data_IF_829115212113
#
_entry.id   IF_829115212113
#
_cell.length_a   1.000
_cell.length_b   1.000
_cell.length_c   1.000
_cell.angle_alpha   90.00
_cell.angle_beta   90.00
_cell.angle_gamma   90.00
#
_symmetry.space_group_name_H-M   'P 1'
#
loop_
_entity.id
_entity.type
_entity.pdbx_description
1 polymer ?
#
# COMPACT_ATOMS: atom_id res chain seq x y z
N UNK A 1 -22.01 28.92 15.22
CA UNK A 1 -20.51 28.64 15.21
C UNK A 1 -19.59 29.56 15.25
N UNK A 2 -18.56 29.56 14.96
CA UNK A 2 -16.87 30.29 15.37
C UNK A 2 -16.58 30.53 14.17
N UNK A 3 -15.79 31.89 14.39
CA UNK A 3 -15.18 32.15 12.92
C UNK A 3 -14.33 31.25 12.38
N UNK A 4 -13.13 30.42 13.25
CA UNK A 4 -12.56 29.99 13.18
C UNK A 4 -12.91 28.57 12.61
N UNK A 5 -14.07 27.95 12.71
CA UNK A 5 -15.04 26.85 12.47
C UNK A 5 -15.48 27.36 10.84
N UNK A 6 -15.83 28.25 10.44
CA UNK A 6 -15.99 28.76 9.15
C UNK A 6 -14.62 29.13 7.99
N UNK A 7 -13.60 29.42 8.51
CA UNK A 7 -12.62 29.95 7.90
C UNK A 7 -12.20 28.39 7.55
N UNK A 8 -11.92 27.75 7.47
CA UNK A 8 -11.23 26.52 6.70
C UNK A 8 -12.26 25.89 5.68
N UNK A 9 -14.11 25.99 5.29
CA UNK A 9 -14.84 25.96 4.88
C UNK A 9 -15.15 26.97 4.11
N UNK A 10 -14.76 28.60 3.71
CA UNK A 10 -14.87 29.16 3.16
C UNK A 10 -14.73 29.47 2.10
N UNK A 11 -13.86 28.45 1.28
CA UNK A 11 -13.17 28.53 -0.09
C UNK A 11 -14.00 27.64 -0.69
N UNK A 12 -14.31 26.59 -0.05
CA UNK A 12 -15.55 25.96 -0.70
C UNK A 12 -16.94 26.28 -0.38
N UNK A 13 -17.01 26.65 0.34
CA UNK A 13 -18.36 27.70 0.23
C UNK A 13 -18.19 28.99 -1.59
N UNK A 14 -17.28 29.36 -1.69
CA UNK A 14 -16.87 30.12 -2.79
C UNK A 14 -17.22 29.45 -4.20
N UNK A 15 -16.20 28.64 -4.29
CA UNK A 15 -16.16 27.49 -5.36
C UNK A 15 -17.68 26.59 -5.44
N UNK A 16 -18.31 26.68 -4.81
CA UNK A 16 -19.99 25.74 -4.34
C UNK A 16 -19.34 24.41 -3.99
N UNK A 17 -18.19 24.29 -3.84
CA UNK A 17 -17.67 22.56 -3.02
C UNK A 17 -18.43 21.96 -2.10
N UNK A 18 -18.50 23.11 -0.88
CA UNK A 18 -19.30 22.73 -0.13
C UNK A 18 -20.32 23.44 0.57
N UNK A 19 -21.48 22.59 1.21
CA UNK A 19 -22.82 23.31 1.27
C UNK A 19 -22.46 23.96 2.86
N UNK A 20 -22.75 25.47 2.90
CA UNK A 20 -22.91 26.04 3.75
C UNK A 20 -23.80 25.74 5.37
N UNK A 21 -25.03 24.50 4.69
CA UNK A 21 -25.69 24.67 6.00
C UNK A 21 -26.59 25.69 6.87
N UNK A 22 -27.22 25.45 7.57
CA UNK A 22 -28.12 26.46 8.17
C UNK A 22 -27.31 27.12 9.40
N UNK A 23 -26.34 26.81 10.07
CA UNK A 23 -26.11 27.48 10.87
C UNK A 23 -24.64 28.33 10.38
N UNK A 24 -23.99 28.36 9.34
CA UNK A 24 -22.58 28.84 8.44
C UNK A 24 -23.65 30.13 7.69
N UNK A 25 -24.67 29.53 7.24
CA UNK A 25 -25.80 31.10 6.60
C UNK A 25 -25.97 31.77 7.82
N UNK A 26 -26.47 31.51 9.20
CA UNK A 26 -26.97 32.20 9.40
C UNK A 26 -25.47 33.23 10.25
N UNK A 27 -24.23 32.54 10.74
CA UNK A 27 -23.19 33.29 11.23
C UNK A 27 -22.57 34.30 9.59
N UNK A 28 -23.18 33.78 8.40
CA UNK A 28 -22.55 34.43 7.21
C UNK A 28 -23.77 36.45 7.05
N UNK A 29 -24.59 35.55 7.50
CA UNK A 29 -25.82 36.71 7.59
C UNK A 29 -25.44 37.53 8.80
N UNK A 30 -24.94 37.55 9.93
CA UNK A 30 -24.69 38.36 11.30
C UNK A 30 -23.01 38.49 11.21
N UNK A 31 -22.33 38.12 10.90
CA UNK A 31 -21.02 38.29 10.95
C UNK A 31 -20.07 39.21 9.59
N UNK A 32 -20.49 40.38 9.86
CA UNK A 32 -19.84 41.37 9.04
C UNK A 32 -18.12 40.95 8.17
N UNK A 33 -17.40 40.19 9.30
CA UNK A 33 -15.85 39.60 9.13
C UNK A 33 -15.75 38.55 8.13
N UNK A 34 -16.97 37.38 8.32
CA UNK A 34 -16.92 36.43 7.84
C UNK A 34 -17.48 36.45 6.20
N UNK A 35 -18.56 37.78 6.36
CA UNK A 35 -19.02 38.10 4.92
C UNK A 35 -18.57 38.92 4.18
N UNK A 36 -17.13 39.60 4.66
CA UNK A 36 -16.45 40.14 3.91
C UNK A 36 -15.11 38.71 3.14
N UNK A 37 -14.76 38.22 4.07
CA UNK A 37 -14.17 37.12 3.75
C UNK A 37 -14.64 36.15 2.37
N UNK A 38 -15.90 35.70 2.65
CA UNK A 38 -16.56 34.98 1.79
C UNK A 38 -16.52 35.58 0.38
N UNK A 39 -16.87 37.03 0.63
CA UNK A 39 -16.91 38.08 -0.48
C UNK A 39 -15.55 38.23 -1.52
N UNK A 40 -14.90 38.12 -0.97
CA UNK A 40 -13.44 38.00 -1.15
C UNK A 40 -13.09 37.02 -2.09
N UNK A 41 -13.29 35.70 -1.51
CA UNK A 41 -13.04 34.44 -1.96
C UNK A 41 -13.88 34.04 -3.06
N UNK A 42 -15.01 34.28 -2.86
CA UNK A 42 -16.08 34.29 -4.67
C UNK A 42 -15.45 35.12 -5.76
N UNK A 43 -14.77 36.32 -5.21
CA UNK A 43 -14.27 37.50 -6.24
C UNK A 43 -13.14 36.54 -6.79
N UNK A 44 -11.73 36.20 -6.33
CA UNK A 44 -10.98 35.31 -6.84
C UNK A 44 -11.21 34.20 -7.33
N UNK A 45 -12.32 33.33 -7.09
CA UNK A 45 -12.74 32.59 -7.51
C UNK A 45 -13.42 32.86 -8.80
N UNK A 46 -13.95 34.19 -9.00
CA UNK A 46 -14.30 34.72 -10.74
C UNK A 46 -13.41 34.56 -11.37
N UNK A 47 -12.40 35.22 -11.14
CA UNK A 47 -11.25 35.81 -11.27
C UNK A 47 -10.34 34.93 -11.74
N UNK A 48 -10.46 33.54 -11.19
CA UNK A 48 -9.65 32.63 -11.78
C UNK A 48 -10.34 31.81 -12.26
N UNK A 49 -11.90 31.14 -12.52
CA UNK A 49 -12.57 30.68 -13.67
C UNK A 49 -12.93 30.92 -15.06
N UNK A 50 -12.92 33.02 -15.10
CA UNK A 50 -12.80 33.63 -15.72
C UNK A 50 -11.37 33.63 -16.69
N UNK A 51 -10.31 33.08 -16.03
CA UNK A 51 -8.95 32.84 -16.75
C UNK A 51 -9.11 31.85 -17.54
N UNK A 52 -8.98 32.10 -18.66
CA UNK A 52 -8.41 31.01 -20.09
C UNK A 52 -7.16 29.78 -19.60
N UNK A 53 -7.35 29.19 -19.17
CA UNK A 53 -6.29 27.85 -19.52
C UNK A 53 -5.63 27.22 -20.47
N UNK A 54 -4.42 28.05 -21.03
CA UNK A 54 -3.55 27.42 -21.62
C UNK A 54 -4.45 25.91 -22.34
N UNK A 55 -4.34 25.24 -23.42
CA UNK A 55 -5.04 23.94 -24.73
C UNK A 55 -3.84 23.28 -23.52
N UNK A 56 -3.72 22.05 -23.13
CA UNK A 56 -2.97 20.66 -22.84
C UNK A 56 -2.20 20.83 -24.14
N UNK A 57 -1.20 20.32 -24.19
CA UNK A 57 0.16 20.34 -25.54
C UNK A 57 -0.44 18.51 -26.38
N UNK A 58 -0.30 18.42 -27.09
CA UNK A 58 -0.57 17.16 -27.83
C UNK A 58 -0.34 15.62 -27.07
N UNK A 59 -0.53 15.10 -26.54
CA UNK A 59 -0.50 13.94 -25.86
C UNK A 59 -0.48 13.83 -24.69
N UNK A 60 -0.50 15.35 -23.98
CA UNK A 60 -0.90 14.98 -22.48
C UNK A 60 -1.60 14.17 -21.61
N UNK A 61 -2.70 13.70 -21.94
CA UNK A 61 -3.65 12.89 -21.39
C UNK A 61 -2.74 11.20 -21.40
N UNK A 62 -2.44 11.17 -22.74
CA UNK A 62 -1.42 9.88 -22.80
C UNK A 62 -0.19 9.43 -22.19
N UNK A 63 0.55 10.88 -21.73
CA UNK A 63 1.64 11.14 -21.32
C UNK A 63 1.18 10.66 -19.21
N UNK A 64 0.51 11.61 -19.05
CA UNK A 64 -0.11 11.14 -17.53
C UNK A 64 -0.62 9.88 -17.44
N UNK A 65 -1.23 9.44 -18.27
CA UNK A 65 -2.20 8.11 -17.93
C UNK A 65 -0.96 6.79 -18.58
N UNK A 66 0.06 7.09 -18.72
CA UNK A 66 1.28 5.95 -19.13
C UNK A 66 2.21 6.30 -17.91
N UNK A 67 2.35 7.52 -17.06
CA UNK A 67 3.09 7.48 -15.92
C UNK A 67 1.88 6.91 -14.53
N UNK A 68 0.69 7.07 -14.77
CA UNK A 68 0.19 6.52 -13.73
C UNK A 68 -0.05 4.84 -13.94
N UNK A 69 -0.11 4.56 -15.01
CA UNK A 69 -0.09 2.83 -15.33
C UNK A 69 1.33 2.38 -14.97
N UNK A 70 2.58 3.34 -15.14
CA UNK A 70 3.81 3.03 -14.75
C UNK A 70 3.96 2.68 -13.34
N UNK A 71 3.21 3.84 -12.10
CA UNK A 71 3.17 3.67 -10.85
C UNK A 71 2.01 2.20 -10.56
N UNK A 72 1.04 2.47 -10.78
CA UNK A 72 -0.01 1.29 -10.90
C UNK A 72 0.78 -0.27 -10.97
N UNK A 73 1.15 -0.52 -11.78
CA UNK A 73 2.05 -1.86 -12.32
C UNK A 73 3.34 -1.79 -11.08
N UNK A 74 4.22 -1.00 -10.95
CA UNK A 74 5.19 -1.22 -9.68
C UNK A 74 4.42 -1.72 -8.40
N UNK A 75 3.44 -0.85 -8.26
CA UNK A 75 2.90 -1.57 -6.52
C UNK A 75 2.04 -3.14 -7.19
N UNK A 76 1.36 -2.89 -7.69
CA UNK A 76 0.72 -4.19 -8.09
C UNK A 76 1.89 -5.91 -8.18
N UNK A 77 3.05 -5.26 -9.01
CA UNK A 77 3.84 -6.51 -8.82
C UNK A 77 4.66 -6.48 -7.56
N UNK A 78 4.75 -5.71 -6.61
CA UNK A 78 5.46 -5.95 -5.24
C UNK A 78 4.20 -6.87 -4.55
N UNK A 79 2.94 -6.96 -4.42
CA UNK A 79 1.95 -7.51 -3.79
C UNK A 79 1.33 -8.90 -4.92
N UNK A 80 1.88 -9.12 -6.45
CA UNK A 80 1.99 -10.26 -6.80
C UNK A 80 3.42 -10.74 -6.28
N UNK A 81 4.20 -10.49 -6.52
CA UNK A 81 5.41 -11.59 -5.94
C UNK A 81 5.32 -11.98 -4.35
N UNK A 82 4.72 -10.91 -3.21
CA UNK A 82 4.39 -11.59 -2.63
C UNK A 82 3.56 -12.46 -1.61
N UNK A 83 2.50 -12.33 -2.99
CA UNK A 83 1.31 -13.24 -3.07
C UNK A 83 1.80 -15.02 -3.26
N UNK A 84 2.56 -14.83 -4.38
CA UNK A 84 2.76 -15.72 -5.22
C UNK A 84 4.09 -16.53 -4.01
N UNK A 85 4.87 -15.92 -3.71
CA UNK A 85 6.01 -16.79 -2.61
C UNK A 85 4.80 -16.98 -1.17
N UNK A 86 4.30 -16.33 -0.99
CA UNK A 86 3.32 -16.78 0.40
C UNK A 86 2.59 -18.38 -0.16
N UNK A 87 2.17 -18.06 -1.40
CA UNK A 87 1.54 -19.46 -1.63
C UNK A 87 2.32 -20.33 -2.07
N UNK A 88 3.23 -19.77 -2.27
CA UNK A 88 4.54 -21.33 -2.67
C UNK A 88 4.45 -21.65 -1.21
N UNK A 89 4.74 -21.29 -0.37
CA UNK A 89 5.82 -21.66 0.73
C UNK A 89 4.43 -22.26 1.71
N UNK A 90 3.33 -22.16 1.58
CA UNK A 90 2.32 -22.79 1.95
C UNK A 90 1.71 -24.12 1.15
N UNK A 91 2.21 -23.84 0.24
CA UNK A 91 2.14 -25.58 -0.99
C UNK A 91 3.02 -26.16 -0.58
N UNK A 92 4.60 -25.72 -0.10
CA UNK A 92 5.87 -26.36 0.14
C UNK A 92 5.50 -27.28 1.73
N UNK A 93 4.66 -26.32 2.19
CA UNK A 93 4.40 -26.70 4.21
C UNK A 93 3.20 -27.74 4.02
N UNK A 94 2.62 -28.05 2.80
CA UNK A 94 1.33 -28.88 3.01
C UNK A 94 1.95 -30.33 2.28
N UNK A 95 2.88 -30.15 1.22
CA UNK A 95 3.66 -31.24 0.81
C UNK A 95 4.34 -31.74 1.64
N UNK A 96 5.17 -31.07 2.39
CA UNK A 96 5.94 -31.57 3.29
C UNK A 96 5.47 -32.23 4.68
N UNK A 97 4.50 -31.13 4.97
CA UNK A 97 3.75 -31.83 6.45
C UNK A 97 3.33 -33.45 5.83
N UNK A 98 2.10 -33.62 4.59
CA UNK A 98 1.85 -34.81 3.94
C UNK A 98 2.69 -35.63 4.41
N UNK A 99 3.71 -35.67 3.61
CA UNK A 99 4.91 -36.51 3.44
C UNK A 99 5.70 -36.93 4.72
N UNK A 100 5.38 -35.86 5.85
CA UNK A 100 5.94 -36.24 7.58
C UNK A 100 4.97 -37.28 7.64
N UNK A 101 3.47 -36.61 7.51
CA UNK A 101 2.46 -37.62 7.84
C UNK A 101 2.21 -39.09 7.64
N UNK A 102 2.47 -39.11 5.89
CA UNK A 102 2.19 -40.35 5.32
C UNK A 102 3.56 -41.59 5.69
N UNK A 103 4.92 -40.69 6.00
CA UNK A 103 5.76 -40.94 7.19
C UNK A 103 5.43 -42.30 8.50
N UNK A 104 5.10 -40.73 9.46
CA UNK A 104 4.74 -41.58 10.83
C UNK A 104 3.32 -42.69 10.45
N UNK A 105 2.38 -42.69 10.18
CA UNK A 105 1.38 -43.79 9.34
C UNK A 105 2.16 -44.90 9.02
N UNK A 106 2.93 -45.12 8.90
CA UNK A 106 3.62 -46.41 7.85
C UNK A 106 3.66 -46.47 6.47
N UNK A 107 2.69 -45.67 5.52
CA UNK A 107 2.39 -45.83 4.46
C UNK A 107 2.96 -45.71 3.65
N UNK A 108 4.35 -44.87 3.78
CA UNK A 108 5.80 -44.98 2.70
C UNK A 108 6.62 -45.44 4.29
N UNK A 109 6.77 -46.91 3.68
CA UNK A 109 8.38 -47.26 3.79
C UNK A 109 9.44 -46.94 2.71
N UNK A 110 9.53 -45.39 2.87
CA UNK A 110 10.77 -45.08 2.73
C UNK A 110 11.99 -46.01 3.47
N UNK A 111 12.51 -46.78 2.24
CA UNK A 111 13.97 -47.73 2.91
C UNK A 111 15.12 -46.42 2.77
N UNK A 112 14.85 -45.27 3.84
CA UNK A 112 15.80 -44.41 4.10
C UNK A 112 16.76 -45.41 4.22
N UNK A 113 18.15 -45.77 3.71
CA UNK A 113 19.26 -45.89 3.88
C UNK A 113 19.31 -45.19 4.81
N UNK A 114 20.12 -45.17 5.73
CA UNK A 114 20.71 -44.12 7.16
C UNK A 114 21.75 -43.48 6.34
N UNK A 115 22.97 -44.48 6.04
CA UNK A 115 23.92 -44.38 4.96
C UNK A 115 23.69 -43.42 3.77
N UNK A 116 22.63 -43.64 3.29
CA UNK A 116 22.91 -43.13 1.85
C UNK A 116 21.62 -41.35 2.52
N UNK A 117 20.89 -41.49 3.29
CA UNK A 117 20.45 -39.82 4.15
C UNK A 117 21.52 -39.10 4.51
N UNK A 118 22.54 -39.98 5.42
CA UNK A 118 23.85 -39.37 5.83
C UNK A 118 24.95 -38.81 4.67
N UNK A 119 25.28 -39.37 3.08
CA UNK A 119 26.19 -39.21 2.47
C UNK A 119 25.46 -38.16 2.07
N UNK A 120 24.36 -38.33 1.51
CA UNK A 120 23.82 -37.07 0.84
C UNK A 120 23.41 -35.50 1.77
N UNK A 121 23.16 -35.96 2.81
CA UNK A 121 23.28 -34.74 4.03
C UNK A 121 24.32 -34.62 4.54
N UNK A 122 25.82 -35.84 4.31
CA UNK A 122 27.14 -34.63 4.37
C UNK A 122 27.69 -33.88 3.27
N UNK A 123 27.08 -34.69 1.83
CA UNK A 123 27.19 -33.83 1.07
C UNK A 123 26.57 -32.70 0.26
N UNK A 124 25.12 -32.30 1.39
CA UNK A 124 24.66 -31.07 1.23
C UNK A 124 25.22 -30.67 2.73
N UNK A 125 25.38 -31.08 3.65
CA UNK A 125 25.76 -30.59 5.28
C UNK A 125 27.03 -29.84 5.25
N UNK A 126 28.19 -30.39 4.29
CA UNK A 126 28.96 -30.05 3.85
C UNK A 126 29.44 -28.59 3.21
N UNK A 127 28.19 -28.58 2.22
CA UNK A 127 27.84 -27.04 1.59
C UNK A 127 27.25 -26.07 2.16
N UNK A 128 26.59 -26.17 3.08
CA UNK A 128 24.81 -25.75 3.42
C UNK A 128 25.38 -25.29 5.01
N UNK A 129 26.01 -26.30 5.43
CA UNK A 129 26.40 -25.62 7.16
C UNK A 129 27.36 -24.43 7.30
N UNK A 130 28.24 -23.95 6.75
CA UNK A 130 28.30 -22.59 6.41
C UNK A 130 28.14 -21.17 6.28
N UNK A 131 26.35 -21.75 5.53
CA UNK A 131 25.27 -20.91 4.75
C UNK A 131 24.62 -20.96 6.11
N UNK A 132 24.01 -21.96 6.29
CA UNK A 132 23.01 -22.33 7.61
C UNK A 132 22.52 -20.81 8.30
N UNK A 133 23.41 -20.54 8.85
CA UNK A 133 23.69 -19.27 9.78
C UNK A 133 23.27 -17.73 8.80
N UNK A 134 23.72 -17.95 7.43
CA UNK A 134 23.23 -16.65 6.44
C UNK A 134 22.04 -16.99 5.85
N UNK A 135 21.37 -18.09 6.00
CA UNK A 135 20.56 -18.29 5.31
C UNK A 135 19.37 -18.06 6.59
N UNK A 136 19.32 -18.47 7.78
CA UNK A 136 18.91 -18.13 8.83
C UNK A 136 18.40 -16.60 9.40
N UNK A 137 19.81 -15.97 9.25
CA UNK A 137 19.78 -14.57 9.44
C UNK A 137 19.01 -13.77 8.46
N UNK A 138 19.06 -14.47 6.68
CA UNK A 138 18.62 -13.88 5.38
C UNK A 138 16.98 -14.06 5.58
N UNK A 139 16.57 -15.19 6.32
CA UNK A 139 15.24 -15.53 6.42
C UNK A 139 14.36 -14.45 7.74
N UNK A 140 15.36 -14.36 8.95
CA UNK A 140 15.05 -13.48 9.73
C UNK A 140 14.69 -12.13 9.25
N UNK A 141 15.94 -11.59 8.96
CA UNK A 141 15.89 -10.28 8.20
C UNK A 141 14.12 -9.75 6.61
N UNK A 142 14.23 -11.02 6.45
CA UNK A 142 13.24 -10.92 5.08
C UNK A 142 11.69 -10.39 6.21
N UNK A 143 11.35 -11.76 7.16
CA UNK A 143 10.46 -11.37 7.80
C UNK A 143 10.25 -10.35 8.68
N UNK A 144 11.31 -9.97 9.65
CA UNK A 144 11.23 -8.46 9.57
C UNK A 144 10.99 -7.61 8.47
N UNK A 145 11.25 -7.24 7.33
CA UNK A 145 10.93 -6.55 6.43
C UNK A 145 9.90 -6.56 6.07
N UNK A 146 9.32 -8.33 5.73
CA UNK A 146 7.63 -7.88 5.69
C UNK A 146 6.82 -7.57 6.40
N UNK A 147 7.09 -8.02 8.14
CA UNK A 147 6.78 -6.86 9.13
C UNK A 147 6.75 -5.87 9.23
N UNK A 148 7.51 -4.94 8.85
CA UNK A 148 7.77 -3.80 9.23
C UNK A 148 7.29 -2.60 8.01
N UNK A 149 7.03 -3.49 6.73
CA UNK A 149 6.45 -3.17 5.43
C UNK A 149 4.85 -3.26 5.82
N UNK A 150 3.99 -3.84 6.45
CA UNK A 150 3.07 -4.38 6.26
C UNK A 150 2.53 -3.45 7.71
N UNK A 151 3.51 -3.04 8.56
CA UNK A 151 3.54 -2.02 9.74
C UNK A 151 3.08 -1.02 8.91
N UNK A 152 4.02 -0.09 8.42
CA UNK A 152 4.06 1.04 7.59
C UNK A 152 2.36 1.48 6.33
N UNK A 153 2.17 0.15 6.00
CA UNK A 153 1.04 0.26 4.62
C UNK A 153 0.09 0.86 6.09
N UNK A 154 -0.54 0.37 6.81
CA UNK A 154 -1.42 0.16 7.91
C UNK A 154 -1.75 1.53 8.37
N UNK A 155 -0.59 2.17 8.80
CA UNK A 155 0.07 3.62 9.16
C UNK A 155 -0.97 4.48 7.93
N UNK A 156 -0.63 4.27 6.44
CA UNK A 156 -0.48 5.32 5.57
C UNK A 156 -1.82 6.06 5.46
N UNK A 157 -2.94 4.56 5.52
CA UNK A 157 -4.21 4.92 5.23
C UNK A 157 -5.39 5.49 5.87
N UNK A 158 -4.60 6.99 6.57
CA UNK A 158 -5.13 7.65 7.15
C UNK A 158 -4.96 9.07 6.65
#
# INVERSE_FOLDING_TARGET
MRCEELEPIIEGLADGTADPGAEARAHLAGCALCTRRGSQARAIHELLVRREAPAPPPGFTAGVMARVQRQRWRAERAVDLGFNLAVAAGVLLIVAGGVGLAWSLGLLRIQANLAVLLEAGARLGGRVAPQAQTIGVAGLLLTMALGLWWWAEADSSF
#
